data_IF_573890352188
#
_entry.id   IF_573890352188
#
_cell.length_a   1.000
_cell.length_b   1.000
_cell.length_c   1.000
_cell.angle_alpha   90.00
_cell.angle_beta   90.00
_cell.angle_gamma   90.00
#
_symmetry.space_group_name_H-M   'P 1'
#
loop_
_entity.id
_entity.type
_entity.pdbx_description
1 polymer ?
#
# COMPACT_ATOMS: atom_id res chain seq x y z
N UNK A 1 -20.94 -32.25 14.70
CA UNK A 1 -20.31 -31.76 15.01
C UNK A 1 -20.66 -31.19 14.67
N UNK A 2 -20.95 -31.51 14.85
CA UNK A 2 -20.89 -30.71 14.66
C UNK A 2 -20.59 -30.28 14.34
N UNK A 3 -21.05 -30.03 13.90
CA UNK A 3 -20.88 -29.48 13.39
C UNK A 3 -21.14 -29.07 12.82
N UNK A 4 -21.24 -29.05 12.23
CA UNK A 4 -21.45 -28.26 12.68
C UNK A 4 -21.78 -27.43 12.20
N UNK A 5 -21.89 -27.68 12.15
CA UNK A 5 -22.11 -26.86 11.98
C UNK A 5 -22.47 -27.01 11.71
N UNK A 6 -22.20 -25.97 12.04
CA UNK A 6 -22.07 -24.98 11.45
C UNK A 6 -21.74 -23.73 10.91
N UNK A 7 -21.67 -24.03 10.22
CA UNK A 7 -21.23 -23.64 8.52
C UNK A 7 -22.59 -23.81 7.64
N UNK A 8 -23.43 -24.18 8.56
CA UNK A 8 -25.01 -24.79 7.86
C UNK A 8 -25.83 -23.14 7.39
N UNK A 9 -24.93 -22.48 8.75
CA UNK A 9 -25.75 -20.83 8.20
C UNK A 9 -25.51 -19.98 6.82
N UNK A 10 -24.24 -20.45 6.14
CA UNK A 10 -23.99 -20.18 5.09
C UNK A 10 -24.52 -20.87 3.62
N UNK A 11 -25.19 -21.65 4.28
CA UNK A 11 -25.98 -22.80 3.24
C UNK A 11 -27.41 -22.59 2.95
N UNK A 12 -27.89 -21.92 4.01
CA UNK A 12 -29.49 -21.16 4.04
C UNK A 12 -29.79 -20.57 3.25
N UNK A 13 -28.62 -19.16 3.25
CA UNK A 13 -28.58 -17.98 2.27
C UNK A 13 -28.31 -18.47 0.67
N UNK A 14 -27.97 -19.44 0.38
CA UNK A 14 -28.24 -20.30 -1.01
C UNK A 14 -29.45 -20.26 -1.69
N UNK A 15 -30.26 -20.60 -0.64
CA UNK A 15 -32.05 -20.85 -0.96
C UNK A 15 -32.55 -19.66 -1.60
N UNK A 16 -31.61 -18.19 -1.36
CA UNK A 16 -32.64 -17.17 -2.18
C UNK A 16 -32.51 -17.04 -3.01
N UNK A 17 -31.42 -17.99 -3.97
CA UNK A 17 -30.54 -17.38 -5.33
C UNK A 17 -31.80 -16.60 -6.27
N UNK A 18 -32.92 -17.30 -5.89
CA UNK A 18 -34.28 -16.56 -7.24
C UNK A 18 -33.73 -15.20 -6.88
N UNK A 19 -33.70 -13.94 -5.93
CA UNK A 19 -33.84 -12.90 -5.53
C UNK A 19 -32.56 -12.46 -5.94
N UNK A 20 -31.55 -12.95 -6.37
CA UNK A 20 -30.27 -12.18 -6.97
C UNK A 20 -30.15 -11.63 -7.99
N UNK A 21 -30.10 -10.52 -8.38
CA UNK A 21 -30.04 -9.78 -9.92
C UNK A 21 -28.52 -10.54 -9.94
N UNK A 22 -28.32 -11.45 -11.44
CA UNK A 22 -27.01 -11.68 -11.89
C UNK A 22 -26.31 -10.10 -12.29
N UNK A 23 -27.14 -9.16 -13.09
CA UNK A 23 -26.29 -7.71 -13.59
C UNK A 23 -25.66 -7.66 -12.88
N UNK A 24 -26.16 -7.15 -10.99
CA UNK A 24 -26.13 -6.23 -9.83
C UNK A 24 -24.72 -7.05 -9.50
N UNK A 25 -24.34 -8.25 -10.14
CA UNK A 25 -23.29 -9.09 -8.90
C UNK A 25 -22.21 -8.34 -9.22
N UNK A 26 -21.24 -7.83 -8.18
CA UNK A 26 -20.15 -7.22 -8.39
C UNK A 26 -18.67 -8.24 -9.15
N UNK A 27 -17.99 -7.79 -10.02
CA UNK A 27 -16.64 -8.55 -10.16
C UNK A 27 -15.43 -7.78 -9.74
N UNK A 28 -14.91 -8.94 -8.94
CA UNK A 28 -13.53 -8.26 -8.21
C UNK A 28 -12.35 -8.66 -9.19
N UNK A 29 -11.73 -7.61 -9.66
CA UNK A 29 -10.50 -8.33 -10.60
C UNK A 29 -9.31 -7.54 -9.73
N UNK A 30 -8.73 -8.66 -9.40
CA UNK A 30 -7.39 -8.58 -8.68
C UNK A 30 -6.03 -8.48 -9.29
N UNK A 31 -5.79 -8.58 -10.94
CA UNK A 31 -4.87 -8.73 -11.65
C UNK A 31 -4.19 -7.52 -11.21
N UNK A 32 -4.57 -6.26 -11.64
CA UNK A 32 -3.75 -4.64 -11.20
C UNK A 32 -2.65 -4.49 -10.02
N UNK A 33 -4.06 -5.03 -8.70
CA UNK A 33 -3.57 -5.08 -7.69
C UNK A 33 -2.23 -6.03 -7.26
N UNK A 34 -2.16 -7.41 -8.26
CA UNK A 34 -1.04 -8.42 -7.49
C UNK A 34 0.47 -8.07 -8.75
N UNK A 35 -0.02 -7.38 -9.64
CA UNK A 35 0.81 -7.25 -10.95
C UNK A 35 2.06 -5.99 -9.96
N UNK A 36 3.62 -6.34 -10.76
CA UNK A 36 4.69 -5.34 -10.27
C UNK A 36 4.21 -4.24 -11.63
N UNK A 37 4.42 -3.07 -11.12
CA UNK A 37 4.24 -2.11 -11.79
C UNK A 37 6.19 -1.31 -12.15
N UNK A 38 5.69 -0.63 -13.08
CA UNK A 38 7.26 0.14 -13.65
C UNK A 38 6.73 2.06 -13.17
N UNK A 39 7.78 2.36 -12.97
CA UNK A 39 8.14 3.98 -12.84
C UNK A 39 8.84 4.43 -13.09
N UNK A 40 9.26 5.65 -13.38
CA UNK A 40 10.12 6.13 -13.70
C UNK A 40 10.20 7.61 -12.65
N UNK A 41 11.65 7.57 -12.61
CA UNK A 41 11.78 8.96 -11.42
C UNK A 41 13.12 9.46 -11.47
N UNK A 42 12.64 10.65 -12.25
CA UNK A 42 13.78 11.65 -13.22
C UNK A 42 15.11 10.67 -13.86
N UNK A 43 14.23 9.96 -14.77
CA UNK A 43 15.30 9.91 -16.08
C UNK A 43 15.11 7.86 -15.78
N UNK A 44 15.27 7.89 -14.46
CA UNK A 44 15.64 6.01 -14.20
C UNK A 44 14.24 5.34 -13.58
N UNK A 45 14.67 4.43 -14.72
CA UNK A 45 12.88 3.46 -13.94
C UNK A 45 12.89 2.32 -13.29
N UNK A 46 12.08 2.23 -12.36
CA UNK A 46 11.98 1.33 -10.89
C UNK A 46 10.74 0.28 -11.59
N UNK A 47 11.05 -0.97 -10.43
CA UNK A 47 10.01 -1.39 -10.47
C UNK A 47 10.01 -1.70 -9.29
N UNK A 48 8.48 -1.29 -9.12
CA UNK A 48 7.54 -1.46 -7.32
C UNK A 48 6.87 -2.96 -7.40
N UNK A 49 7.16 -3.70 -6.58
CA UNK A 49 6.78 -4.89 -6.52
C UNK A 49 5.17 -5.25 -5.80
N UNK A 50 4.11 -5.94 -5.61
CA UNK A 50 2.85 -5.42 -5.20
C UNK A 50 3.17 -5.87 -3.43
N UNK A 51 2.60 -4.88 -2.57
CA UNK A 51 2.69 -4.94 -1.44
C UNK A 51 2.11 -6.44 -0.26
N UNK A 52 3.08 -6.93 -0.07
CA UNK A 52 3.04 -8.42 0.56
C UNK A 52 2.47 -8.61 2.22
N UNK A 53 2.12 -9.07 2.65
CA UNK A 53 1.46 -9.17 4.05
C UNK A 53 2.25 -8.63 5.13
N UNK A 54 3.76 -8.83 5.09
CA UNK A 54 4.98 -8.28 6.17
C UNK A 54 5.09 -6.86 5.63
N UNK A 55 5.04 -6.73 4.31
CA UNK A 55 5.20 -5.24 3.54
C UNK A 55 3.84 -4.58 4.33
N UNK A 56 2.98 -4.89 4.31
CA UNK A 56 1.51 -4.22 4.94
C UNK A 56 1.76 -3.95 5.94
N UNK A 57 1.94 -4.94 7.17
CA UNK A 57 2.15 -4.70 8.81
C UNK A 57 3.49 -3.54 8.68
N UNK A 58 4.55 -3.69 7.89
CA UNK A 58 5.19 -2.69 7.37
C UNK A 58 4.95 -1.30 7.75
N UNK A 59 4.21 -0.95 7.07
CA UNK A 59 3.81 0.34 6.37
C UNK A 59 2.65 0.53 6.85
N UNK A 60 1.84 0.02 7.34
CA UNK A 60 1.01 0.31 8.66
C UNK A 60 1.58 1.00 10.60
N UNK A 61 2.42 0.13 10.31
CA UNK A 61 3.45 0.10 11.72
C UNK A 61 4.18 1.17 11.70
N UNK A 62 4.99 2.07 10.21
CA UNK A 62 5.84 3.14 10.06
C UNK A 62 4.78 4.04 9.86
N UNK A 63 3.67 4.12 9.30
CA UNK A 63 2.55 5.33 9.29
C UNK A 63 2.53 5.75 10.77
N UNK A 64 1.67 4.41 11.41
CA UNK A 64 1.15 4.81 13.18
C UNK A 64 2.44 5.74 13.58
N UNK A 65 3.52 5.65 13.34
CA UNK A 65 5.30 5.93 14.29
C UNK A 65 4.82 7.66 13.75
N UNK A 66 4.76 7.52 12.59
CA UNK A 66 4.88 8.97 11.76
C UNK A 66 4.12 9.88 12.38
N UNK A 67 2.49 9.25 12.61
CA UNK A 67 1.82 9.82 12.91
C UNK A 67 1.47 10.53 14.67
N UNK A 68 2.39 9.69 15.32
CA UNK A 68 2.20 9.91 16.71
C UNK A 68 3.48 10.76 16.91
N UNK A 69 4.62 10.67 15.58
CA UNK A 69 5.55 11.76 15.93
C UNK A 69 5.03 13.07 15.42
N UNK A 70 4.02 13.27 14.57
CA UNK A 70 3.22 14.69 14.17
C UNK A 70 2.49 15.21 15.11
N UNK A 71 1.60 14.37 15.73
CA UNK A 71 0.27 14.70 16.66
C UNK A 71 1.60 15.32 17.87
N UNK A 72 2.92 14.19 18.62
CA UNK A 72 3.36 14.98 19.86
C UNK A 72 4.30 15.64 19.65
N UNK A 73 5.00 15.76 18.88
CA UNK A 73 6.57 16.46 17.90
C UNK A 73 6.07 17.45 17.58
N UNK A 74 5.18 17.75 16.49
CA UNK A 74 5.15 18.78 15.79
C UNK A 74 6.38 18.90 14.62
N UNK A 75 6.73 19.64 14.84
CA UNK A 75 7.60 19.88 13.78
C UNK A 75 9.01 20.26 13.52
N UNK A 76 8.97 19.54 14.82
CA UNK A 76 10.53 19.61 15.63
C UNK A 76 11.48 18.89 13.96
N UNK A 77 13.00 19.19 13.93
CA UNK A 77 13.26 18.91 13.04
C UNK A 77 14.01 17.16 13.48
N UNK A 78 13.98 16.70 14.46
CA UNK A 78 14.46 15.43 14.85
C UNK A 78 13.54 14.63 14.44
N UNK A 79 11.84 15.00 14.68
CA UNK A 79 10.63 14.24 14.11
C UNK A 79 11.00 13.99 12.78
N UNK A 80 11.22 15.41 11.94
CA UNK A 80 11.12 15.43 10.45
C UNK A 80 12.11 13.95 10.15
N UNK A 81 13.23 13.99 10.72
CA UNK A 81 14.20 13.40 10.09
C UNK A 81 13.37 11.63 10.26
N UNK A 82 13.57 11.51 11.83
CA UNK A 82 12.69 10.15 11.90
C UNK A 82 11.71 9.36 11.12
N UNK A 83 11.10 10.92 10.54
CA UNK A 83 9.52 10.60 10.20
C UNK A 83 10.30 9.97 8.40
N UNK A 84 11.23 10.68 7.79
CA UNK A 84 11.87 10.51 6.61
C UNK A 84 12.53 8.98 6.60
N UNK A 85 13.27 8.47 7.85
CA UNK A 85 13.28 7.18 8.01
C UNK A 85 12.61 6.20 8.06
N UNK A 86 11.37 6.58 8.40
CA UNK A 86 10.41 5.85 8.23
C UNK A 86 9.24 5.72 7.26
N UNK A 87 9.89 6.21 6.17
CA UNK A 87 8.71 6.69 5.01
C UNK A 87 10.04 5.89 4.24
N UNK A 88 11.50 6.03 4.30
CA UNK A 88 12.18 5.07 3.38
C UNK A 88 12.05 3.27 3.88
N UNK A 89 11.67 3.21 4.88
CA UNK A 89 11.95 2.02 5.22
C UNK A 89 10.16 1.44 5.01
N UNK A 90 8.92 2.01 4.48
CA UNK A 90 8.07 1.75 4.03
C UNK A 90 8.34 1.22 2.54
N UNK A 91 9.42 2.00 1.65
CA UNK A 91 9.18 2.39 0.22
C UNK A 91 10.42 1.70 -0.11
N UNK A 92 11.21 1.63 0.22
CA UNK A 92 12.73 1.18 0.28
C UNK A 92 12.51 -0.40 -0.39
N UNK A 93 11.87 -1.19 0.49
CA UNK A 93 12.04 -2.47 0.04
C UNK A 93 11.09 -3.23 -1.15
N UNK A 94 10.30 -2.02 -1.52
CA UNK A 94 9.48 -2.49 -2.83
C UNK A 94 9.88 -2.18 -3.59
N UNK A 95 10.88 -1.36 -4.14
CA UNK A 95 11.41 -0.80 -5.65
C UNK A 95 13.07 -1.47 -5.38
N UNK A 96 13.05 -1.30 -7.13
CA UNK A 96 14.16 -2.41 -7.31
C UNK A 96 14.72 -1.13 -8.75
N UNK A 97 15.53 -1.10 -8.91
CA UNK A 97 16.55 -1.06 -8.33
C UNK A 97 17.34 -0.95 -6.98
N UNK A 98 17.78 -1.21 -6.07
CA UNK A 98 17.36 -0.52 -4.52
C UNK A 98 18.39 0.43 -4.31
N UNK A 99 19.84 0.08 -4.51
CA UNK A 99 20.86 1.09 -4.17
C UNK A 99 20.54 2.32 -5.17
N UNK A 100 20.03 2.30 -6.66
CA UNK A 100 19.83 3.27 -7.14
C UNK A 100 18.70 4.29 -6.59
N UNK A 101 17.83 3.49 -5.98
CA UNK A 101 16.28 4.52 -5.48
C UNK A 101 16.70 4.60 -4.53
N UNK A 102 17.74 4.11 -3.56
CA UNK A 102 18.34 4.94 -2.24
C UNK A 102 19.38 6.37 -2.23
N UNK A 103 20.48 6.08 -3.51
CA UNK A 103 20.55 7.43 -3.74
C UNK A 103 19.43 8.18 -4.42
N UNK A 104 18.46 8.23 -5.06
CA UNK A 104 17.94 9.32 -5.07
C UNK A 104 17.19 9.65 -3.97
N UNK A 105 16.56 8.85 -3.05
CA UNK A 105 16.14 9.32 -1.62
C UNK A 105 17.15 10.22 -1.32
N UNK A 106 18.53 9.70 -0.78
CA UNK A 106 19.08 10.81 -0.43
C UNK A 106 19.08 12.04 -0.63
N UNK A 107 19.41 11.83 -2.17
CA UNK A 107 20.15 13.28 -2.73
C UNK A 107 18.85 14.19 -2.65
N UNK A 108 17.65 13.91 -2.87
CA UNK A 108 16.45 14.67 -3.23
C UNK A 108 15.93 15.13 -1.63
N UNK A 109 16.29 13.99 -0.73
CA UNK A 109 15.65 14.79 0.59
C UNK A 109 16.87 15.79 1.71
N UNK A 110 17.80 15.77 0.73
CA UNK A 110 18.97 16.98 0.98
C UNK A 110 18.83 17.87 0.36
N UNK A 111 17.75 18.39 -0.87
CA UNK A 111 17.52 19.40 -1.46
C UNK A 111 16.27 19.84 -1.39
N UNK A 112 15.34 18.64 -1.04
CA UNK A 112 13.43 19.05 -0.82
C UNK A 112 12.95 17.99 -0.15
N UNK A 113 12.91 18.64 0.92
CA UNK A 113 12.05 17.02 1.89
C UNK A 113 10.41 17.21 1.49
N UNK A 114 9.89 18.02 1.07
CA UNK A 114 8.92 18.34 0.53
C UNK A 114 8.62 17.16 -0.67
N UNK A 115 9.89 17.57 -1.70
CA UNK A 115 9.55 16.96 -2.63
C UNK A 115 9.63 15.35 -2.75
N UNK A 116 10.44 15.08 -1.68
CA UNK A 116 11.15 13.48 -1.43
C UNK A 116 9.56 13.08 -0.79
N UNK A 117 8.84 13.77 0.21
CA UNK A 117 7.86 13.38 0.34
C UNK A 117 6.26 13.01 -0.57
N UNK A 118 7.04 14.03 -1.23
CA UNK A 118 5.66 13.68 -2.22
C UNK A 118 5.61 12.82 -3.05
N UNK A 119 6.90 12.37 -3.70
CA UNK A 119 7.00 11.13 -3.94
C UNK A 119 7.08 10.25 -3.92
N UNK A 120 7.57 9.66 -2.33
CA UNK A 120 7.24 8.65 -1.53
C UNK A 120 5.51 8.30 -1.09
N UNK A 121 5.06 9.47 -1.35
CA UNK A 121 3.51 9.00 -1.03
C UNK A 121 3.01 8.94 -1.97
N UNK A 122 2.89 8.82 -3.33
CA UNK A 122 2.45 8.74 -4.71
C UNK A 122 2.93 7.13 -5.00
N UNK A 123 4.65 6.78 -4.63
CA UNK A 123 4.89 5.31 -4.32
C UNK A 123 3.94 4.49 -3.80
N UNK A 124 3.70 4.68 -2.24
CA UNK A 124 3.03 4.30 -1.58
C UNK A 124 1.45 4.03 -2.08
N UNK A 125 0.87 5.08 -2.53
CA UNK A 125 -0.63 4.86 -3.56
C UNK A 125 -0.38 3.59 -4.30
N UNK A 126 0.58 4.34 -5.04
CA UNK A 126 0.96 2.98 -6.63
C UNK A 126 1.29 1.81 -5.36
N UNK A 127 1.73 1.38 -4.91
CA UNK A 127 2.16 -0.14 -4.41
C UNK A 127 1.10 -0.87 -3.74
N UNK A 128 -0.17 0.12 -3.02
CA UNK A 128 -0.89 -0.15 -2.38
C UNK A 128 -2.26 -0.24 -3.14
N UNK A 129 -2.28 -0.17 -4.82
CA UNK A 129 -3.32 0.10 -5.50
C UNK A 129 -4.34 -1.10 -5.01
N UNK A 130 -5.56 -1.00 -4.69
CA UNK A 130 -6.11 -2.38 -4.51
C UNK A 130 -6.75 -2.68 -5.63
N UNK A 131 -7.62 -3.54 -5.18
CA UNK A 131 -8.88 -4.36 -5.96
C UNK A 131 -9.51 -3.72 -6.99
N UNK A 132 -9.73 -3.88 -8.53
CA UNK A 132 -10.94 -3.07 -9.28
C UNK A 132 -12.03 -4.05 -8.69
N UNK A 133 -13.51 -3.16 -9.10
CA UNK A 133 -14.41 -3.60 -8.94
C UNK A 133 -15.26 -3.17 -9.66
N UNK A 134 -16.11 -4.33 -10.14
CA UNK A 134 -16.79 -3.63 -11.91
C UNK A 134 -17.84 -4.66 -11.40
N UNK A 135 -19.18 -3.66 -11.86
CA UNK A 135 -20.07 -3.73 -11.89
C UNK A 135 -21.22 -4.25 -13.18
N UNK A 136 -21.51 -5.95 -13.15
CA UNK A 136 -21.44 -6.61 -14.09
C UNK A 136 -22.79 -5.84 -15.25
#
# INVERSE_FOLDING_TARGET
MAEEPETTDFEDYDTTDDDVVLEDMPVFDTSKALRRKRVEIDGTVYTIRPVGTKDYYNIIKQRNRIQYLNDMLGSDPKSLIQASKMMDDMVVPLISPNDDFKAWARATKSKSEYVYRQVMDQLIKLAMQGVEVKNG
#
